data_IF_637490394108
#
_entry.id   IF_637490394108
#
_cell.length_a   1.000
_cell.length_b   1.000
_cell.length_c   1.000
_cell.angle_alpha   90.00
_cell.angle_beta   90.00
_cell.angle_gamma   90.00
#
_symmetry.space_group_name_H-M   'P 1'
#
loop_
_entity.id
_entity.type
_entity.pdbx_description
1 polymer ?
#
# COMPACT_ATOMS: atom_id res chain seq x y z
N UNK A 1 -60.48 -8.07 -36.76
CA UNK A 1 -59.41 -7.35 -36.87
C UNK A 1 -59.52 -6.33 -38.09
N UNK A 2 -58.98 -4.77 -37.38
CA UNK A 2 -57.82 -4.49 -36.40
C UNK A 2 -58.21 -2.94 -35.59
N UNK A 3 -58.25 -2.60 -34.56
CA UNK A 3 -58.41 -1.48 -33.99
C UNK A 3 -57.38 -1.00 -33.39
N UNK A 4 -56.57 -0.16 -33.48
CA UNK A 4 -55.94 0.54 -32.63
C UNK A 4 -55.60 2.19 -32.28
N UNK A 5 -56.27 2.42 -31.26
CA UNK A 5 -56.73 3.59 -30.79
C UNK A 5 -55.43 4.20 -29.92
N UNK A 6 -55.19 5.47 -29.75
CA UNK A 6 -54.87 6.69 -28.82
C UNK A 6 -53.68 6.72 -27.77
N UNK A 7 -52.85 7.03 -27.66
CA UNK A 7 -51.78 7.88 -26.97
C UNK A 7 -51.62 8.67 -27.04
N UNK A 8 -50.96 10.26 -26.71
CA UNK A 8 -50.49 9.93 -25.03
C UNK A 8 -51.27 11.22 -24.54
N UNK A 9 -51.48 11.42 -23.69
CA UNK A 9 -51.76 12.96 -22.44
C UNK A 9 -50.92 13.62 -22.35
N UNK A 10 -50.84 14.68 -21.98
CA UNK A 10 -50.15 15.38 -20.98
C UNK A 10 -49.58 15.36 -19.77
N UNK A 11 -48.87 15.79 -18.92
CA UNK A 11 -48.85 16.65 -17.88
C UNK A 11 -47.40 16.34 -17.71
N UNK A 12 -46.43 17.84 -17.63
CA UNK A 12 -46.20 18.77 -16.75
C UNK A 12 -46.32 18.80 -15.39
N UNK A 13 -45.07 18.91 -14.91
CA UNK A 13 -44.74 19.47 -13.40
C UNK A 13 -43.74 20.39 -13.25
N UNK A 14 -43.93 21.71 -12.91
CA UNK A 14 -42.60 22.28 -12.36
C UNK A 14 -42.65 22.51 -10.96
N UNK A 15 -41.71 22.32 -10.23
CA UNK A 15 -41.62 22.49 -8.80
C UNK A 15 -40.82 22.70 -8.64
N UNK A 16 -40.42 24.18 -8.08
CA UNK A 16 -39.65 25.18 -7.79
C UNK A 16 -39.82 25.24 -6.07
N UNK A 17 -38.74 24.51 -5.32
CA UNK A 17 -38.56 25.28 -3.66
C UNK A 17 -38.40 23.82 -3.05
N UNK A 18 -36.77 24.42 -2.72
CA UNK A 18 -36.48 24.07 -0.90
C UNK A 18 -34.78 24.67 -0.95
N UNK A 19 -34.83 25.78 -0.34
CA UNK A 19 -33.23 25.86 0.53
C UNK A 19 -32.93 24.79 1.55
N UNK A 20 -32.36 24.70 1.35
CA UNK A 20 -31.77 24.09 2.94
C UNK A 20 -31.12 22.08 2.97
N UNK A 21 -29.92 21.84 2.31
CA UNK A 21 -29.08 21.21 3.37
C UNK A 21 -27.51 21.23 3.00
N UNK A 22 -26.85 22.01 3.09
CA UNK A 22 -25.65 22.02 3.24
C UNK A 22 -25.27 20.79 4.12
N UNK A 23 -24.71 19.16 3.44
CA UNK A 23 -24.10 18.76 4.28
C UNK A 23 -22.77 19.30 5.11
N UNK A 24 -23.22 19.54 6.26
CA UNK A 24 -21.62 19.99 7.19
C UNK A 24 -21.07 18.53 6.77
N UNK A 25 -20.09 18.73 5.40
CA UNK A 25 -18.86 17.62 5.90
C UNK A 25 -18.03 17.93 7.08
N UNK A 26 -18.09 17.05 7.96
CA UNK A 26 -17.06 16.99 8.94
C UNK A 26 -16.12 16.38 8.22
N UNK A 27 -15.08 17.19 8.50
CA UNK A 27 -13.33 16.83 8.25
C UNK A 27 -13.62 15.40 8.99
N UNK A 28 -13.45 14.61 8.57
CA UNK A 28 -13.46 12.99 8.58
C UNK A 28 -11.94 13.54 9.22
N UNK A 29 -11.85 13.16 10.11
CA UNK A 29 -10.47 13.15 10.64
C UNK A 29 -9.52 10.97 10.16
N UNK A 30 -9.05 11.60 9.37
CA UNK A 30 -8.96 10.19 8.58
C UNK A 30 -7.38 9.86 10.20
N UNK A 31 -8.15 9.28 10.82
CA UNK A 31 -7.12 8.18 11.93
C UNK A 31 -5.67 8.22 11.35
N UNK A 32 -4.62 7.95 11.74
CA UNK A 32 -3.32 7.94 11.15
C UNK A 32 -3.37 6.34 10.75
N UNK A 33 -3.26 5.66 9.65
CA UNK A 33 -3.44 4.24 9.37
C UNK A 33 -2.19 3.13 10.35
N UNK A 34 -2.79 2.11 11.05
CA UNK A 34 -2.28 1.40 12.31
C UNK A 34 -0.74 0.93 11.98
N UNK A 35 -0.29 0.91 10.33
CA UNK A 35 0.68 0.73 9.68
C UNK A 35 1.46 1.47 9.13
N UNK A 36 1.09 3.00 9.06
CA UNK A 36 1.69 4.19 8.57
C UNK A 36 3.14 4.21 8.34
N UNK A 37 4.38 4.05 9.68
CA UNK A 37 5.34 3.89 10.21
C UNK A 37 5.85 3.20 8.77
N UNK A 38 5.34 1.57 9.11
CA UNK A 38 5.40 0.23 8.28
C UNK A 38 5.57 0.52 7.02
N UNK A 39 4.48 0.93 6.24
CA UNK A 39 4.53 1.31 4.81
C UNK A 39 5.48 2.40 4.05
N UNK A 40 5.47 3.59 4.85
CA UNK A 40 6.26 4.60 4.49
C UNK A 40 7.94 3.62 4.48
N UNK A 41 7.97 2.85 5.44
CA UNK A 41 9.44 2.73 5.43
C UNK A 41 9.97 1.51 4.22
N UNK A 42 9.00 0.54 4.57
CA UNK A 42 8.92 -0.35 3.09
C UNK A 42 9.11 0.23 1.83
N UNK A 43 8.44 1.26 1.84
CA UNK A 43 8.53 2.28 0.16
C UNK A 43 9.72 2.98 0.10
N UNK A 44 10.48 3.16 1.33
CA UNK A 44 11.76 3.98 1.35
C UNK A 44 13.09 3.10 0.69
N UNK A 45 12.81 1.82 1.67
CA UNK A 45 13.81 0.61 1.07
C UNK A 45 13.55 0.06 -0.30
N UNK A 46 12.51 0.42 -1.04
CA UNK A 46 12.11 -0.29 -2.27
C UNK A 46 12.82 0.79 -3.28
N UNK A 47 12.44 2.13 -2.57
CA UNK A 47 12.63 3.25 -4.00
C UNK A 47 14.71 3.68 -3.40
N UNK A 48 14.94 3.44 -2.40
CA UNK A 48 16.20 3.30 -2.50
C UNK A 48 17.31 2.02 -2.82
N UNK A 49 16.73 1.15 -2.72
CA UNK A 49 17.22 -0.10 -3.42
C UNK A 49 17.17 0.21 -5.40
N UNK A 50 16.08 0.60 -5.57
CA UNK A 50 16.09 1.16 -7.04
C UNK A 50 17.10 2.18 -7.70
N UNK A 51 17.58 3.22 -6.77
CA UNK A 51 18.04 5.05 -6.76
C UNK A 51 19.75 3.43 -6.55
N UNK A 52 20.06 2.79 -5.65
CA UNK A 52 21.00 1.86 -6.03
C UNK A 52 21.48 1.44 -7.13
N UNK A 53 20.63 0.41 -7.54
CA UNK A 53 20.52 -0.28 -8.55
C UNK A 53 20.95 0.62 -9.60
N UNK A 54 20.16 1.80 -9.88
CA UNK A 54 20.27 2.33 -11.32
C UNK A 54 21.78 3.55 -11.29
N UNK A 55 22.44 3.98 -10.38
CA UNK A 55 23.14 4.73 -9.87
C UNK A 55 24.38 4.88 -9.54
N UNK A 56 24.49 3.43 -8.98
CA UNK A 56 25.71 3.43 -7.93
C UNK A 56 26.75 2.89 -9.10
N UNK A 57 26.57 2.16 -10.19
CA UNK A 57 27.61 2.45 -11.52
C UNK A 57 27.12 2.79 -12.29
N UNK A 58 26.07 4.10 -12.76
CA UNK A 58 26.06 4.48 -13.87
C UNK A 58 26.94 6.09 -13.23
N UNK A 59 26.58 6.16 -12.29
CA UNK A 59 27.13 8.25 -11.24
C UNK A 59 28.53 7.14 -10.93
N UNK A 60 29.51 6.54 -11.33
CA UNK A 60 30.31 6.19 -10.21
C UNK A 60 30.94 6.07 -8.82
N UNK A 61 30.04 5.94 -8.35
CA UNK A 61 29.59 6.56 -6.83
C UNK A 61 31.02 5.51 -6.11
N UNK A 62 31.74 6.52 -5.02
CA UNK A 62 32.59 5.75 -4.31
C UNK A 62 32.07 4.54 -3.30
N UNK A 63 33.26 3.50 -2.81
CA UNK A 63 33.03 2.82 -2.23
C UNK A 63 32.19 2.96 -0.96
N UNK A 64 32.66 4.39 0.20
CA UNK A 64 31.97 4.78 0.72
C UNK A 64 30.25 5.32 1.06
N UNK A 65 30.29 5.99 -0.19
CA UNK A 65 28.55 6.03 -0.97
C UNK A 65 28.04 4.74 -0.83
N UNK A 66 28.44 4.05 -1.23
CA UNK A 66 27.66 3.00 -1.73
C UNK A 66 27.61 1.81 -0.41
N UNK A 67 28.42 1.30 0.46
CA UNK A 67 28.07 1.51 1.83
C UNK A 67 27.50 2.21 2.65
N UNK A 68 27.20 3.35 2.82
CA UNK A 68 26.48 4.03 3.40
C UNK A 68 25.11 3.87 3.08
N UNK A 69 24.98 3.80 1.45
CA UNK A 69 23.25 3.68 0.85
C UNK A 69 22.92 2.20 1.57
N UNK A 70 23.57 1.08 1.25
CA UNK A 70 23.47 -0.47 1.88
C UNK A 70 23.00 -0.22 2.87
N UNK A 71 23.82 0.31 3.84
CA UNK A 71 23.36 0.44 5.22
C UNK A 71 22.08 0.95 5.70
N UNK A 72 21.82 2.04 5.05
CA UNK A 72 20.45 2.64 4.97
C UNK A 72 19.13 1.28 4.47
N UNK A 73 19.26 1.19 3.61
CA UNK A 73 18.71 -0.21 3.11
C UNK A 73 18.49 -1.22 4.10
N UNK A 74 19.15 -1.85 4.95
CA UNK A 74 19.37 -2.55 5.55
C UNK A 74 18.83 -2.27 6.99
N UNK A 75 19.49 -0.93 7.25
CA UNK A 75 18.27 -0.67 8.71
C UNK A 75 16.62 -0.62 8.22
N UNK A 76 16.35 -0.02 7.38
CA UNK A 76 14.87 0.00 6.75
C UNK A 76 14.48 -2.01 6.79
N UNK A 77 15.12 -2.88 6.25
CA UNK A 77 14.98 -3.74 6.40
C UNK A 77 14.43 -4.64 7.64
N UNK A 78 15.36 -4.69 8.63
CA UNK A 78 15.42 -4.72 9.75
C UNK A 78 14.21 -4.06 10.11
N UNK A 79 13.81 -2.65 10.28
CA UNK A 79 12.89 -1.89 10.72
C UNK A 79 11.53 -2.50 10.66
N UNK A 80 11.34 -2.62 8.73
CA UNK A 80 10.30 -3.56 8.87
C UNK A 80 9.91 -4.48 8.71
N UNK A 81 11.01 -5.50 9.01
CA UNK A 81 10.90 -6.78 9.36
C UNK A 81 10.22 -7.08 11.33
N UNK A 82 10.69 -5.88 11.83
CA UNK A 82 10.45 -5.98 13.52
C UNK A 82 8.77 -5.80 13.28
N UNK A 83 8.28 -4.60 12.19
CA UNK A 83 7.59 -3.95 12.79
C UNK A 83 6.08 -5.15 12.45
N UNK A 84 4.72 -5.25 13.46
CA UNK A 84 4.19 -6.19 12.98
C UNK A 84 2.61 -5.39 11.81
N UNK A 85 2.46 -6.04 11.10
CA UNK A 85 1.67 -5.22 10.31
C UNK A 85 0.16 -6.18 10.73
N UNK A 86 -0.67 -4.41 10.95
CA UNK A 86 -1.94 -5.07 11.31
C UNK A 86 -3.29 -4.64 10.70
N UNK A 87 -2.79 -4.62 8.89
CA UNK A 87 -3.71 -4.27 7.89
C UNK A 87 -3.38 -4.55 6.90
N UNK A 88 -4.15 -4.84 6.04
CA UNK A 88 -3.71 -5.42 4.77
C UNK A 88 -3.15 -4.87 3.37
N UNK A 89 -2.93 -3.47 4.19
CA UNK A 89 -2.34 -2.65 3.84
C UNK A 89 -0.49 -3.09 3.90
N UNK A 90 -0.22 -2.90 5.00
CA UNK A 90 1.26 -3.54 5.69
C UNK A 90 1.56 -4.84 5.45
N UNK A 91 0.86 -5.82 5.41
CA UNK A 91 1.26 -7.15 4.85
C UNK A 91 1.28 -6.86 2.95
N UNK A 92 0.48 -6.04 2.16
CA UNK A 92 1.17 -5.82 0.51
C UNK A 92 2.52 -5.03 0.86
N UNK A 93 2.79 -3.96 1.75
CA UNK A 93 3.97 -3.40 1.98
C UNK A 93 5.19 -4.22 1.94
N UNK A 94 5.11 -5.50 2.73
CA UNK A 94 6.21 -6.55 3.13
C UNK A 94 6.41 -7.21 2.01
N UNK A 95 5.02 -7.80 1.55
CA UNK A 95 5.03 -8.24 0.24
C UNK A 95 5.84 -8.39 -1.41
N UNK A 96 5.65 -6.38 -1.00
CA UNK A 96 6.01 -5.70 -2.00
C UNK A 96 7.76 -5.47 -1.86
N UNK A 97 8.05 -5.46 -0.60
CA UNK A 97 9.41 -5.05 -0.20
C UNK A 97 10.44 -6.48 -0.63
N UNK A 98 9.75 -7.76 -0.48
CA UNK A 98 10.40 -9.06 -0.74
C UNK A 98 10.62 -9.40 -1.89
N UNK A 99 9.38 -9.19 -2.69
CA UNK A 99 9.26 -9.18 -4.28
C UNK A 99 10.47 -8.57 -4.84
N UNK A 100 10.70 -7.67 -4.41
CA UNK A 100 11.96 -6.63 -5.12
C UNK A 100 12.96 -7.33 -4.82
N UNK A 101 13.48 -7.98 -3.79
CA UNK A 101 14.72 -8.88 -3.38
C UNK A 101 14.73 -9.95 -4.31
N UNK A 102 13.86 -10.93 -4.54
CA UNK A 102 13.63 -12.05 -4.73
C UNK A 102 13.90 -12.35 -6.17
N UNK A 103 13.44 -11.29 -7.29
CA UNK A 103 13.32 -10.84 -8.54
C UNK A 103 14.34 -11.46 -9.16
N UNK A 104 15.36 -11.37 -8.56
CA UNK A 104 17.00 -11.37 -8.89
C UNK A 104 17.61 -12.68 -9.14
N UNK A 105 17.15 -13.66 -8.77
CA UNK A 105 17.49 -15.14 -8.07
C UNK A 105 19.01 -15.00 -7.32
N UNK A 106 19.09 -13.89 -6.93
CA UNK A 106 20.50 -14.42 -5.96
C UNK A 106 20.09 -15.13 -5.12
N UNK A 107 21.24 -15.78 -3.91
CA UNK A 107 20.76 -16.24 -2.82
C UNK A 107 20.14 -15.25 -2.08
N UNK A 108 18.69 -15.88 -1.45
CA UNK A 108 18.61 -15.09 -0.54
C UNK A 108 19.05 -14.31 0.57
N UNK A 109 19.34 -13.14 0.97
CA UNK A 109 20.10 -12.69 2.50
C UNK A 109 19.13 -13.11 3.59
N UNK A 110 20.48 -13.49 4.60
CA UNK A 110 19.26 -13.66 5.81
C UNK A 110 18.42 -12.78 6.16
N UNK A 111 18.38 -11.61 5.70
CA UNK A 111 17.19 -9.63 5.90
C UNK A 111 16.05 -10.19 4.99
N UNK A 112 16.22 -11.00 4.32
CA UNK A 112 14.68 -11.22 3.00
C UNK A 112 14.54 -12.54 4.04
N UNK A 113 15.11 -13.83 4.40
CA UNK A 113 14.28 -14.63 4.98
C UNK A 113 13.71 -14.26 6.53
N UNK A 114 14.42 -13.53 7.70
CA UNK A 114 13.63 -12.79 8.42
C UNK A 114 12.47 -11.93 8.15
N UNK A 115 12.82 -11.21 6.96
CA UNK A 115 11.05 -10.56 6.54
C UNK A 115 10.25 -10.92 6.39
N UNK A 116 10.43 -12.70 5.37
CA UNK A 116 9.55 -13.73 4.78
C UNK A 116 9.11 -14.29 6.51
N UNK A 117 9.80 -14.51 7.21
CA UNK A 117 9.03 -14.85 8.23
C UNK A 117 8.58 -14.32 9.04
N UNK A 118 8.76 -12.92 8.92
CA UNK A 118 7.69 -11.85 9.57
C UNK A 118 6.57 -11.89 8.78
N UNK A 119 6.61 -11.65 7.56
CA UNK A 119 5.34 -11.56 6.69
C UNK A 119 4.51 -12.74 7.08
N UNK A 120 5.00 -14.00 7.42
CA UNK A 120 4.29 -15.15 7.67
C UNK A 120 3.37 -15.21 8.69
N UNK A 121 4.17 -14.81 9.74
CA UNK A 121 3.82 -14.58 11.53
C UNK A 121 2.67 -13.60 11.45
N UNK A 122 2.30 -12.30 10.22
CA UNK A 122 1.44 -11.83 10.50
C UNK A 122 0.61 -12.11 9.95
N UNK A 123 0.69 -13.35 8.37
CA UNK A 123 -0.42 -13.56 7.90
C UNK A 123 -1.13 -14.30 8.90
N UNK A 124 -0.29 -15.67 9.42
CA UNK A 124 -1.36 -16.42 10.12
C UNK A 124 -1.72 -15.96 11.55
N UNK A 125 -1.84 -14.20 12.05
CA UNK A 125 -2.07 -13.70 13.12
C UNK A 125 -3.70 -12.58 12.42
N UNK A 126 -3.39 -12.30 11.53
CA UNK A 126 -4.52 -12.38 10.53
C UNK A 126 -5.70 -13.32 10.37
N UNK A 127 -5.44 -14.54 9.82
CA UNK A 127 -5.87 -15.57 9.63
C UNK A 127 -6.75 -15.93 10.84
N UNK A 128 -5.67 -16.06 12.21
CA UNK A 128 -6.71 -16.37 13.40
C UNK A 128 -7.96 -15.38 13.73
N UNK A 129 -7.94 -14.14 13.14
CA UNK A 129 -8.74 -13.20 13.20
C UNK A 129 -10.48 -13.45 12.69
N UNK A 130 -10.00 -14.50 11.61
CA UNK A 130 -11.66 -14.55 10.79
C UNK A 130 -12.61 -15.53 11.32
N UNK A 131 -13.65 -15.28 12.08
CA UNK A 131 -14.69 -16.42 12.64
C UNK A 131 -15.05 -16.83 11.13
N UNK A 132 -14.68 -18.46 11.67
CA UNK A 132 -15.56 -19.56 10.60
C UNK A 132 -16.85 -19.46 10.14
#
# INVERSE_FOLDING_TARGET
MTKTVHSTRRSMFVGAAALAAVPLATPAMALPSPDAALIRDAERAISLKHEINAKAVAENWDDDTVAARCEELNALFDAVSEMPAFSRAGLEAKAKLLAVDTARSEPATDQVEILLASLLRDLIGAAAQVPA
#
